data_IF_513996182039
#
_entry.id   IF_513996182039
#
_cell.length_a   1.000
_cell.length_b   1.000
_cell.length_c   1.000
_cell.angle_alpha   90.00
_cell.angle_beta   90.00
_cell.angle_gamma   90.00
#
_symmetry.space_group_name_H-M   'P 1'
#
loop_
_entity.id
_entity.type
_entity.pdbx_description
1 polymer ?
#
# COMPACT_ATOMS: atom_id res chain seq x y z
N UNK A 1 -22.90 28.64 -44.29
CA UNK A 1 -23.04 26.73 -44.13
C UNK A 1 -22.38 26.42 -42.47
N UNK A 2 -23.26 26.53 -41.31
CA UNK A 2 -22.94 25.95 -40.54
C UNK A 2 -22.82 24.41 -40.36
N UNK A 3 -21.46 23.99 -39.52
CA UNK A 3 -20.96 22.49 -40.23
C UNK A 3 -21.22 21.97 -38.24
N UNK A 4 -22.03 21.69 -38.17
CA UNK A 4 -22.21 20.72 -37.10
C UNK A 4 -21.84 19.41 -36.54
N UNK A 5 -21.09 19.73 -35.01
CA UNK A 5 -20.35 18.58 -34.45
C UNK A 5 -20.68 16.99 -34.56
N UNK A 6 -20.48 15.96 -33.52
CA UNK A 6 -18.80 16.12 -33.06
C UNK A 6 -17.88 15.02 -33.16
N UNK A 7 -16.50 15.02 -33.39
CA UNK A 7 -15.87 14.03 -33.69
C UNK A 7 -15.88 13.19 -32.02
N UNK A 8 -16.78 11.70 -32.42
CA UNK A 8 -16.78 10.66 -31.69
C UNK A 8 -15.44 10.30 -30.90
N UNK A 9 -15.39 10.51 -29.86
CA UNK A 9 -14.09 9.78 -29.41
C UNK A 9 -14.08 8.02 -29.15
N UNK A 10 -14.32 7.57 -29.60
CA UNK A 10 -14.08 6.40 -29.55
C UNK A 10 -13.50 5.18 -28.33
N UNK A 11 -13.54 5.43 -26.88
CA UNK A 11 -13.10 4.64 -26.60
C UNK A 11 -13.40 2.80 -26.20
N UNK A 12 -13.13 2.51 -27.50
CA UNK A 12 -14.30 1.14 -27.47
C UNK A 12 -12.69 -0.02 -27.81
N UNK A 13 -11.81 -0.04 -27.29
CA UNK A 13 -10.69 -0.83 -27.04
C UNK A 13 -11.31 -1.71 -25.73
N UNK A 14 -11.91 -2.93 -25.99
CA UNK A 14 -12.22 -3.84 -25.01
C UNK A 14 -10.94 -4.76 -24.69
N UNK A 15 -10.08 -4.51 -23.51
CA UNK A 15 -9.31 -4.81 -23.18
C UNK A 15 -9.48 -6.20 -22.83
N UNK A 16 -9.70 -7.33 -23.74
CA UNK A 16 -9.90 -8.97 -23.49
C UNK A 16 -8.42 -9.54 -23.47
N UNK A 17 -8.32 -9.80 -22.31
CA UNK A 17 -7.57 -11.22 -22.12
C UNK A 17 -6.05 -10.76 -21.98
N UNK A 18 -5.80 -10.97 -20.53
CA UNK A 18 -4.96 -11.62 -19.59
C UNK A 18 -5.45 -11.18 -18.14
N UNK A 19 -5.12 -12.53 -17.36
CA UNK A 19 -5.48 -12.30 -16.05
C UNK A 19 -4.08 -12.17 -15.41
N UNK A 20 -4.09 -10.54 -15.70
CA UNK A 20 -3.79 -10.30 -14.61
C UNK A 20 -3.93 -10.13 -13.32
N UNK A 21 -3.64 -11.11 -12.27
CA UNK A 21 -4.30 -11.37 -11.07
C UNK A 21 -3.76 -9.63 -10.63
N UNK A 22 -5.11 -9.62 -10.57
CA UNK A 22 -5.32 -7.82 -9.79
C UNK A 22 -4.26 -7.37 -8.71
N UNK A 23 -2.95 -6.84 -9.40
CA UNK A 23 -2.14 -6.76 -8.73
C UNK A 23 -2.72 -5.68 -7.59
N UNK A 24 -3.14 -5.63 -6.48
CA UNK A 24 -3.74 -4.87 -5.29
C UNK A 24 -3.10 -3.19 -5.87
N UNK A 25 -3.63 -2.63 -6.28
CA UNK A 25 -3.85 -1.04 -6.78
C UNK A 25 -3.57 -0.46 -5.39
N UNK A 26 -2.58 -0.63 -5.06
CA UNK A 26 -2.24 -0.16 -4.17
C UNK A 26 -1.72 1.75 -4.27
N UNK A 27 -2.06 2.63 -3.63
CA UNK A 27 -1.40 3.78 -4.00
C UNK A 27 -0.40 4.33 -3.25
N UNK A 28 0.34 5.27 -3.76
CA UNK A 28 1.73 5.91 -3.62
C UNK A 28 2.07 5.50 -1.98
N UNK A 29 0.77 6.19 -0.85
CA UNK A 29 1.14 6.25 0.27
C UNK A 29 0.80 4.42 0.90
N UNK A 30 0.29 3.44 0.33
CA UNK A 30 0.22 2.06 0.77
C UNK A 30 1.38 1.56 0.49
N UNK A 31 2.37 1.74 -0.81
CA UNK A 31 3.19 0.89 -1.24
C UNK A 31 4.59 1.55 -0.42
N UNK A 32 4.17 3.34 0.28
CA UNK A 32 5.28 3.59 1.42
C UNK A 32 5.34 2.68 2.20
N UNK A 33 3.92 2.80 2.74
CA UNK A 33 3.73 2.01 3.89
C UNK A 33 4.27 0.68 4.19
N UNK A 34 4.08 -0.03 2.85
CA UNK A 34 4.53 -1.26 2.58
C UNK A 34 6.03 -1.69 3.35
N UNK A 35 6.82 -0.90 2.12
CA UNK A 35 8.12 -0.41 2.33
C UNK A 35 8.50 -0.10 4.04
N UNK A 36 7.99 0.94 4.33
CA UNK A 36 8.31 0.66 5.85
C UNK A 36 8.02 0.01 6.49
N UNK A 37 7.42 -0.92 6.65
CA UNK A 37 6.71 -2.17 7.67
C UNK A 37 7.75 -3.25 7.40
N UNK A 38 8.45 -2.94 5.80
CA UNK A 38 9.09 -4.03 5.35
C UNK A 38 10.75 -4.18 6.17
N UNK A 39 11.16 -2.90 5.78
CA UNK A 39 12.12 -2.54 6.93
C UNK A 39 12.44 -2.54 8.15
N UNK A 40 11.52 -2.16 8.76
CA UNK A 40 10.95 -2.49 10.50
C UNK A 40 11.17 -4.27 10.58
N UNK A 41 10.44 -5.19 9.68
CA UNK A 41 10.47 -6.52 9.76
C UNK A 41 12.25 -7.06 9.83
N UNK A 42 12.84 -6.46 8.60
CA UNK A 42 14.03 -6.73 8.62
C UNK A 42 14.91 -6.58 9.99
N UNK A 43 14.79 -5.29 9.99
CA UNK A 43 15.59 -4.58 11.28
C UNK A 43 15.26 -5.52 12.81
N UNK A 44 14.56 -6.23 12.20
CA UNK A 44 14.20 -7.08 13.49
C UNK A 44 12.99 -6.61 14.79
N UNK A 45 12.76 -5.41 14.41
CA UNK A 45 11.78 -4.66 15.33
C UNK A 45 10.05 -4.61 14.92
N UNK A 46 10.02 -5.55 14.20
CA UNK A 46 8.45 -6.14 13.97
C UNK A 46 8.32 -7.79 13.76
N UNK A 47 7.77 -8.53 14.46
CA UNK A 47 7.39 -10.09 14.23
C UNK A 47 6.29 -10.50 13.00
N UNK A 48 6.69 -11.39 12.97
CA UNK A 48 6.09 -11.58 11.65
C UNK A 48 4.32 -12.00 11.68
N UNK A 49 3.94 -12.19 12.74
CA UNK A 49 2.82 -11.81 13.48
C UNK A 49 1.97 -10.00 13.37
N UNK A 50 2.74 -9.15 13.81
CA UNK A 50 2.48 -7.52 13.78
C UNK A 50 2.92 -7.28 12.33
N UNK A 51 3.85 -7.52 11.42
CA UNK A 51 3.83 -7.77 10.20
C UNK A 51 2.40 -7.70 9.41
N UNK A 52 1.89 -9.36 9.70
CA UNK A 52 1.11 -9.07 8.82
C UNK A 52 -0.11 -8.50 9.24
N UNK A 53 -0.62 -8.16 10.46
CA UNK A 53 -1.42 -7.30 10.96
C UNK A 53 -1.60 -5.42 9.86
N UNK A 54 -0.24 -5.52 10.20
CA UNK A 54 0.33 -3.71 9.47
C UNK A 54 -0.17 -4.15 7.86
N UNK A 55 0.23 -5.13 7.31
CA UNK A 55 0.08 -5.45 5.87
C UNK A 55 -1.33 -5.53 4.93
N UNK A 56 -2.49 -5.78 6.22
CA UNK A 56 -3.63 -6.07 6.15
C UNK A 56 -4.23 -4.33 6.27
N UNK A 57 -3.81 -3.98 7.25
CA UNK A 57 -4.54 -2.66 7.80
C UNK A 57 -3.98 -1.68 6.39
N UNK A 58 -2.82 -2.32 6.00
CA UNK A 58 -2.19 -1.34 4.42
C UNK A 58 -3.31 -1.56 3.23
N UNK A 59 -3.02 -2.99 2.85
CA UNK A 59 -4.10 -2.87 1.65
C UNK A 59 -5.81 -2.65 2.01
N UNK A 60 -5.95 -2.63 3.42
CA UNK A 60 -7.77 -2.12 3.65
C UNK A 60 -7.61 -0.67 3.29
N UNK A 61 -6.63 0.41 3.02
CA UNK A 61 -6.15 1.55 2.62
C UNK A 61 -6.07 2.06 4.36
N UNK A 62 -5.50 2.29 5.64
CA UNK A 62 -5.70 2.46 6.94
C UNK A 62 -3.88 2.30 7.37
N UNK A 63 -3.67 3.39 5.86
CA UNK A 63 -2.33 3.63 6.18
C UNK A 63 -1.46 3.99 7.61
N UNK A 64 -2.35 5.01 7.82
CA UNK A 64 -2.02 6.08 9.14
C UNK A 64 -1.64 5.00 10.04
N UNK A 65 -3.00 4.10 10.88
CA UNK A 65 -3.19 3.27 11.66
C UNK A 65 -2.05 2.32 11.74
N UNK A 66 -1.37 1.75 10.01
CA UNK A 66 -0.24 0.85 9.75
C UNK A 66 1.14 1.60 10.34
N UNK A 67 1.36 2.91 10.14
CA UNK A 67 2.21 3.86 10.18
C UNK A 67 2.86 3.74 11.49
N UNK A 68 1.67 4.27 12.60
CA UNK A 68 1.52 4.31 13.99
C UNK A 68 2.41 3.09 14.22
N UNK A 69 1.80 1.89 14.16
CA UNK A 69 1.73 0.55 14.74
C UNK A 69 3.44 0.02 14.55
N UNK A 70 3.72 0.67 13.43
CA UNK A 70 5.37 0.14 13.21
C UNK A 70 6.17 1.34 13.95
N UNK A 71 5.74 2.57 13.80
CA UNK A 71 6.53 3.99 14.98
C UNK A 71 6.72 3.53 16.15
N UNK A 72 5.61 2.57 16.49
CA UNK A 72 5.40 2.01 18.26
C UNK A 72 6.55 1.10 18.85
N UNK A 73 6.43 -0.06 17.59
CA UNK A 73 7.37 -0.93 17.60
C UNK A 73 8.92 -0.87 17.16
N UNK A 74 8.80 0.56 16.85
CA UNK A 74 10.20 1.04 16.98
C UNK A 74 10.58 1.85 17.80
N UNK A 75 9.80 2.59 18.69
CA UNK A 75 10.08 2.88 19.88
C UNK A 75 10.45 1.99 21.14
N UNK A 76 9.37 1.23 20.90
CA UNK A 76 9.53 -0.46 22.06
C UNK A 76 11.30 -0.91 22.03
N UNK A 77 11.10 -1.47 20.70
CA UNK A 77 12.93 -2.07 20.05
C UNK A 77 13.62 -0.95 21.03
N UNK A 78 13.40 0.47 20.31
CA UNK A 78 14.91 1.63 21.47
C UNK A 78 14.85 1.87 22.80
N UNK A 79 13.85 1.41 23.63
CA UNK A 79 13.45 1.38 24.74
C UNK A 79 13.59 -0.35 25.66
N UNK A 80 14.14 -0.84 24.86
CA UNK A 80 14.29 -2.35 25.38
C UNK A 80 15.41 -2.17 27.05
N UNK A 81 15.11 -3.54 27.76
CA UNK A 81 16.07 -2.80 29.09
C UNK A 81 16.70 -2.78 29.21
N UNK A 82 17.84 -1.32 29.11
CA UNK A 82 19.07 -1.06 29.51
C UNK A 82 19.47 0.52 30.11
N UNK A 83 19.00 0.37 30.99
CA UNK A 83 19.74 2.02 32.41
C UNK A 83 19.81 1.26 32.97
#
# INVERSE_FOLDING_TARGET
MQSGAPSDHDHGAERRGLPWTKVDDLSAGQLAAMQTMDDARREGVLSDADAHVIEDLIRAGHVHGARKRVSSARRRAQTGPGG
#
